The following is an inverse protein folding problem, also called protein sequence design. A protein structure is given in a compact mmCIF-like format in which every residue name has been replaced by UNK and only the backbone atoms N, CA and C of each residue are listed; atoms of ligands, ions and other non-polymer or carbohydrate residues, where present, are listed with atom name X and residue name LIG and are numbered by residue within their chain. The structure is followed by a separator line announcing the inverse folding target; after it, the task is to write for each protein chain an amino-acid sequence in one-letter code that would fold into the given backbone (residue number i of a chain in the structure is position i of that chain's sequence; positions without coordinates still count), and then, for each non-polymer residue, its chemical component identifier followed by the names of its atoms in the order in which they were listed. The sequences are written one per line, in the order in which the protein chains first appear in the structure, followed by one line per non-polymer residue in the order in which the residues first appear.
data_IF_014587187962
#
_entry.id   IF_014587187962
#
_cell.length_a   1.000
_cell.length_b   1.000
_cell.length_c   1.000
_cell.angle_alpha   90.00
_cell.angle_beta   90.00
_cell.angle_gamma   90.00
#
_symmetry.space_group_name_H-M   'P 1'
#
loop_
_entity.id
_entity.type
_entity.pdbx_description
1 polymer ?
#
# COMPACT_ATOMS: atom_id res chain seq x y z
N UNK A 1 -12.60 10.37 0.65
CA UNK A 1 -11.33 9.77 0.66
C UNK A 1 -10.28 10.30 1.09
N UNK A 2 -9.30 9.47 1.91
CA UNK A 2 -8.07 10.15 2.78
C UNK A 2 -7.04 10.24 1.93
N UNK A 3 -6.12 11.23 1.63
CA UNK A 3 -5.08 11.58 1.10
C UNK A 3 -4.27 10.50 1.45
N UNK A 4 -3.47 9.54 1.63
CA UNK A 4 -3.08 8.59 2.10
C UNK A 4 -1.07 8.78 1.53
N UNK A 5 -0.33 9.40 2.26
CA UNK A 5 1.27 9.11 1.85
C UNK A 5 1.64 8.07 2.28
N UNK A 6 2.13 7.67 1.22
CA UNK A 6 2.85 6.08 0.87
C UNK A 6 4.76 6.20 0.56
N UNK A 7 5.39 5.40 1.02
CA UNK A 7 6.91 5.53 0.49
C UNK A 7 6.79 4.80 -0.75
N UNK A 8 8.73 5.11 -1.42
CA UNK A 8 8.63 4.77 -2.40
C UNK A 8 8.56 3.43 -2.79
N UNK A 9 8.70 2.45 -1.67
CA UNK A 9 8.97 1.24 -1.89
C UNK A 9 7.41 0.58 -1.85
N UNK A 10 6.70 1.04 -1.14
CA UNK A 10 5.72 0.51 -1.12
C UNK A 10 4.76 1.13 -2.51
N UNK A 11 5.02 2.03 -3.16
CA UNK A 11 4.35 2.54 -4.33
C UNK A 11 5.46 1.63 -5.37
N UNK A 12 6.05 1.12 -5.43
CA UNK A 12 6.96 0.25 -6.27
C UNK A 12 6.44 -0.75 -6.45
N UNK A 13 5.92 -1.73 -5.10
CA UNK A 13 5.50 -2.83 -4.89
C UNK A 13 3.70 -2.77 -5.49
N UNK A 14 3.57 -2.15 -5.33
CA UNK A 14 1.49 -1.91 -6.04
C UNK A 14 2.10 -1.98 -7.57
N UNK A 15 2.94 -1.11 -8.06
CA UNK A 15 2.95 -0.93 -9.45
C UNK A 15 3.59 -2.38 -9.75
N UNK A 16 3.75 -2.87 -9.35
CA UNK A 16 4.16 -4.54 -9.21
C UNK A 16 2.95 -5.08 -10.09
N UNK A 17 2.29 -5.04 -9.65
CA UNK A 17 0.61 -5.82 -9.23
C UNK A 17 -0.61 -4.82 -9.65
N UNK A 18 -0.33 -3.84 -10.01
CA UNK A 18 -1.12 -2.73 -10.97
C UNK A 18 -0.45 -1.76 -11.78
N UNK A 19 -1.20 -1.90 -13.02
CA UNK A 19 -0.61 -1.03 -13.77
C UNK A 19 -1.31 0.15 -14.28
N UNK A 20 -1.62 1.58 -14.51
CA UNK A 20 -0.48 2.12 -13.97
C UNK A 20 -0.24 1.99 -12.54
N UNK A 21 0.38 2.55 -11.75
CA UNK A 21 0.28 3.00 -10.26
C UNK A 21 0.25 4.11 -9.85
N UNK A 22 -1.04 3.85 -8.91
CA UNK A 22 -1.86 5.51 -9.21
C UNK A 22 -1.48 6.35 -7.91
N UNK A 23 -1.09 7.67 -8.15
CA UNK A 23 -0.42 8.54 -7.01
C UNK A 23 0.17 9.82 -8.22
N UNK A 24 0.96 10.30 -6.89
CA UNK A 24 1.27 11.86 -7.38
C UNK A 24 2.31 11.73 -5.91
N UNK A 25 3.96 12.14 -6.98
CA UNK A 25 4.90 11.98 -5.54
C UNK A 25 4.72 13.63 -5.24
N UNK A 26 5.40 13.44 -3.95
CA UNK A 26 5.38 14.84 -2.80
C UNK A 26 6.86 15.45 -2.53
N UNK A 27 6.88 16.35 -2.35
CA UNK A 27 8.33 17.11 -1.86
C UNK A 27 9.86 16.48 -1.67
N UNK A 28 8.71 15.68 -0.34
CA UNK A 28 9.40 15.48 0.89
C UNK A 28 10.10 13.44 0.29
N UNK A 29 9.82 13.67 -1.16
CA UNK A 29 10.17 12.34 -1.52
C UNK A 29 9.04 10.83 -1.74
N UNK A 30 8.30 10.98 -0.63
CA UNK A 30 6.97 10.43 -0.84
C UNK A 30 6.06 10.33 -2.11
N UNK A 31 4.90 9.48 -1.70
CA UNK A 31 3.77 9.40 -2.72
C UNK A 31 2.35 9.78 -2.03
N UNK A 32 1.48 10.25 -2.65
CA UNK A 32 0.39 10.25 -2.00
C UNK A 32 -0.92 9.39 -3.04
N UNK A 33 -1.42 8.29 -2.43
CA UNK A 33 -2.41 7.83 -3.32
C UNK A 33 -3.99 8.31 -2.78
N UNK A 34 -4.85 7.82 -3.54
CA UNK A 34 -6.16 7.65 -2.71
C UNK A 34 -6.76 6.83 -2.79
N UNK A 35 -6.85 6.35 -1.35
CA UNK A 35 -7.88 5.27 -1.30
C UNK A 35 -9.22 4.92 -1.16
N UNK A 36 -9.98 4.20 -1.31
CA UNK A 36 -11.10 4.46 -1.29
C UNK A 36 -11.52 4.15 0.33
N UNK A 37 -13.04 4.12 0.53
CA UNK A 37 -13.02 4.14 2.08
C UNK A 37 -13.25 2.58 1.97
N UNK A 38 -13.65 1.74 1.39
CA UNK A 38 -13.42 -0.02 1.66
C UNK A 38 -12.51 -0.73 2.13
N UNK A 39 -11.54 0.00 0.92
CA UNK A 39 -9.70 -0.64 0.98
C UNK A 39 -9.49 -0.06 2.29
N UNK A 40 -9.70 1.43 2.58
CA UNK A 40 -9.02 1.76 3.69
C UNK A 40 -9.22 1.62 5.11
N UNK A 41 -10.62 0.96 5.10
CA UNK A 41 -11.59 0.53 6.49
C UNK A 41 -10.58 -1.24 6.41
N UNK A 42 -10.26 -1.33 5.48
CA UNK A 42 -10.14 -2.55 5.45
C UNK A 42 -8.40 -3.14 5.80
N UNK A 43 -7.38 -1.90 5.39
CA UNK A 43 -6.00 -1.78 5.97
C UNK A 43 -6.15 -1.11 7.18
N UNK A 44 -7.51 -0.16 7.91
CA UNK A 44 -7.21 -0.25 9.76
C UNK A 44 -7.48 -1.63 9.97
N UNK A 45 -8.61 -2.98 9.43
CA UNK A 45 -8.23 -3.87 10.33
C UNK A 45 -7.38 -4.65 10.22
N UNK A 46 -6.41 -4.65 9.21
CA UNK A 46 -5.80 -5.88 9.16
C UNK A 46 -3.86 -5.00 9.59
N UNK A 47 -3.93 -3.69 9.75
CA UNK A 47 -2.89 -2.91 10.12
C UNK A 47 -2.31 -3.79 11.74
N UNK A 48 -1.62 -3.44 12.03
CA UNK A 48 -0.88 -4.28 13.17
C UNK A 48 -0.55 -2.52 14.48
N UNK A 49 -0.78 -3.12 15.37
CA UNK A 49 -0.38 -2.06 16.46
C UNK A 49 0.77 -0.74 16.30
N UNK A 50 1.32 0.19 15.73
CA UNK A 50 2.07 1.47 15.67
C UNK A 50 2.77 0.97 14.29
N UNK A 51 2.08 0.03 13.27
CA UNK A 51 2.70 -0.34 11.63
C UNK A 51 2.41 0.87 11.02
N UNK A 52 2.69 1.19 9.93
CA UNK A 52 2.55 2.63 9.33
C UNK A 52 1.62 1.73 8.08
N UNK A 53 0.93 2.72 7.33
CA UNK A 53 0.22 2.29 6.43
C UNK A 53 0.92 1.45 4.99
N UNK A 54 2.23 2.08 4.81
CA UNK A 54 3.47 1.60 3.75
C UNK A 54 3.78 0.19 4.11
N UNK A 55 3.89 -0.51 5.43
CA UNK A 55 4.41 -1.38 6.32
C UNK A 55 2.73 -2.39 6.39
N UNK A 56 1.77 -1.76 6.66
CA UNK A 56 0.49 -2.92 6.46
C UNK A 56 0.48 -3.22 4.82
N UNK A 57 0.43 -2.19 3.69
CA UNK A 57 0.67 -2.49 2.08
C UNK A 57 1.63 -3.67 2.06
N UNK A 58 2.75 -3.61 2.22
CA UNK A 58 3.75 -4.32 1.84
C UNK A 58 3.62 -5.54 2.73
N UNK A 59 3.55 -5.65 3.64
CA UNK A 59 2.77 -6.85 4.69
C UNK A 59 1.59 -7.62 3.63
N UNK A 60 0.89 -7.36 3.25
CA UNK A 60 -0.34 -8.03 3.20
C UNK A 60 -0.05 -8.24 1.41
N UNK A 61 0.77 -7.34 0.65
CA UNK A 61 1.40 -7.87 -0.13
C UNK A 61 2.35 -8.99 -0.66
N UNK A 62 3.51 -8.66 0.15
CA UNK A 62 4.07 -10.28 0.46
C UNK A 62 3.42 -11.33 0.98
N UNK A 63 2.72 -11.59 1.73
CA UNK A 63 1.71 -12.55 1.92
C UNK A 63 0.34 -13.28 0.99
N UNK A 64 0.09 -12.13 0.18
CA UNK A 64 -0.94 -12.69 -0.20
C UNK A 64 -0.08 -13.06 -1.88
N UNK A 65 1.37 -12.90 -2.22
CA UNK A 65 2.24 -12.91 -3.57
C UNK A 65 2.65 -14.07 -3.07
N UNK A 66 2.93 -14.22 -1.55
CA UNK A 66 3.66 -15.91 -1.24
C UNK A 66 2.41 -17.31 -1.17
N UNK A 67 1.54 -16.87 -0.49
CA UNK A 67 -0.03 -17.49 -0.98
C UNK A 67 -0.26 -18.08 -2.07
N UNK A 68 -0.44 -16.92 -3.54
CA UNK A 68 -0.45 -17.56 -4.78
C UNK A 68 0.78 -17.96 -5.53
N UNK A 69 1.71 -18.10 -5.13
CA UNK A 69 2.81 -19.02 -5.16
C UNK A 69 3.01 -20.05 -4.34
N UNK A 70 2.04 -20.74 -4.01
CA UNK A 70 2.02 -21.92 -3.41
C UNK A 70 3.38 -22.81 -4.48
N UNK A 71 4.82 -22.44 -4.27
CA UNK A 71 5.42 -23.93 -3.62
C UNK A 71 5.54 -24.55 -2.21
#
# INVERSE_FOLDING_TARGET
MPDTEITEECRALIASVFEPPPGRRLPNGNWRIEIDAATWQWLQKLRLQDESISDCIIRIVIITLHKRGLQ
#
